data_IF_371538060301
#
_entry.id   IF_371538060301
#
_cell.length_a   1.000
_cell.length_b   1.000
_cell.length_c   1.000
_cell.angle_alpha   90.00
_cell.angle_beta   90.00
_cell.angle_gamma   90.00
#
_symmetry.space_group_name_H-M   'P 1'
#
loop_
_entity.id
_entity.type
_entity.pdbx_description
1 polymer ?
#
# COMPACT_ATOMS: atom_id res chain seq x y z
N UNK A 1 2.30 -19.41 -3.19
CA UNK A 1 1.40 -18.25 -4.31
C UNK A 1 0.80 -17.43 -3.54
N UNK A 2 1.35 -16.59 -3.37
CA UNK A 2 0.79 -15.36 -2.67
C UNK A 2 0.32 -14.49 -2.94
N UNK A 3 0.53 -14.17 -4.17
CA UNK A 3 0.02 -12.92 -4.90
C UNK A 3 -0.92 -12.78 -5.73
N UNK A 4 -1.13 -14.03 -6.39
CA UNK A 4 -2.09 -14.87 -7.34
C UNK A 4 -3.73 -14.85 -6.83
N UNK A 5 -3.73 -15.01 -5.90
CA UNK A 5 -5.06 -15.11 -5.37
C UNK A 5 -5.70 -13.58 -4.43
N UNK A 6 -4.62 -12.35 -4.91
CA UNK A 6 -5.19 -11.25 -3.98
C UNK A 6 -5.79 -10.55 -5.75
N UNK A 7 -6.13 -10.80 -6.48
CA UNK A 7 -6.90 -10.21 -7.46
C UNK A 7 -7.08 -8.80 -7.13
N UNK A 8 -7.21 -7.85 -8.38
CA UNK A 8 -7.76 -5.95 -8.24
C UNK A 8 -9.27 -6.53 -8.94
N UNK A 9 -9.94 -6.54 -7.79
CA UNK A 9 -11.36 -6.12 -8.07
C UNK A 9 -11.72 -4.86 -8.40
N UNK A 10 -12.83 -4.40 -9.68
CA UNK A 10 -12.91 -3.27 -9.59
C UNK A 10 -14.08 -2.42 -8.77
N UNK A 11 -13.83 -1.40 -7.44
CA UNK A 11 -14.68 -1.32 -6.30
C UNK A 11 -15.79 -0.53 -7.73
N UNK A 12 -16.25 -0.29 -8.82
CA UNK A 12 -17.04 0.26 -9.38
C UNK A 12 -18.17 -0.76 -9.87
N UNK A 13 -17.44 -1.65 -10.59
CA UNK A 13 -18.56 -2.53 -11.23
C UNK A 13 -18.66 -4.22 -10.81
N UNK A 14 -17.08 -4.60 -10.18
CA UNK A 14 -16.95 -5.80 -9.02
C UNK A 14 -16.37 -6.22 -10.32
N UNK A 15 -15.92 -6.09 -11.05
CA UNK A 15 -15.07 -7.22 -12.37
C UNK A 15 -13.61 -7.03 -11.39
N UNK A 16 -13.41 -9.01 -11.68
CA UNK A 16 -12.04 -9.17 -11.01
C UNK A 16 -10.94 -9.51 -11.99
N UNK A 17 -9.78 -9.45 -11.92
CA UNK A 17 -8.68 -9.40 -12.42
C UNK A 17 -7.53 -10.40 -11.85
N UNK A 18 -6.85 -11.14 -12.48
CA UNK A 18 -6.31 -12.26 -11.71
C UNK A 18 -4.35 -11.45 -12.06
N UNK A 19 -4.51 -10.56 -11.51
CA UNK A 19 -3.17 -9.39 -11.40
C UNK A 19 -2.89 -9.49 -10.62
N UNK A 20 -1.67 -9.28 -10.02
CA UNK A 20 -0.81 -8.46 -9.35
C UNK A 20 -0.75 -7.19 -9.57
N UNK A 21 -0.40 -6.29 -8.39
CA UNK A 21 -0.70 -4.93 -8.46
C UNK A 21 0.03 -4.63 -9.03
N UNK A 22 1.21 -4.74 -9.07
CA UNK A 22 2.02 -4.34 -10.21
C UNK A 22 3.00 -2.88 -9.55
N UNK A 23 3.87 -2.45 -10.18
CA UNK A 23 4.93 -0.97 -9.85
C UNK A 23 3.78 0.18 -10.03
N UNK A 24 2.72 0.54 -10.83
CA UNK A 24 1.58 1.59 -10.78
C UNK A 24 0.51 1.10 -9.93
N UNK A 25 -0.15 1.68 -9.03
CA UNK A 25 -0.50 2.14 -8.28
C UNK A 25 -2.31 2.21 -9.04
N UNK A 26 -2.05 3.32 -9.84
CA UNK A 26 -3.12 3.75 -11.00
C UNK A 26 -4.09 2.66 -11.63
N UNK A 27 -4.69 2.47 -11.78
CA UNK A 27 -5.96 1.02 -12.60
C UNK A 27 -6.90 2.02 -13.04
N UNK A 28 -6.99 1.21 -13.97
CA UNK A 28 -8.11 1.70 -15.45
C UNK A 28 -9.09 0.42 -15.69
N UNK A 29 -10.48 0.42 -14.80
CA UNK A 29 -10.96 -1.00 -15.26
C UNK A 29 -11.64 -1.14 -16.76
N UNK A 30 -11.14 -2.11 -17.39
CA UNK A 30 -11.52 -2.37 -18.63
C UNK A 30 -13.25 -2.41 -19.06
N UNK A 31 -13.72 -2.39 -18.45
CA UNK A 31 -15.35 -2.78 -18.28
C UNK A 31 -16.28 -1.34 -17.76
N UNK A 32 -15.76 -0.74 -17.13
CA UNK A 32 -16.23 0.02 -16.74
C UNK A 32 -15.70 1.61 -16.39
N UNK A 33 -14.26 2.02 -17.09
CA UNK A 33 -13.72 2.89 -17.12
C UNK A 33 -13.24 3.86 -15.99
N UNK A 34 -13.60 3.31 -15.08
CA UNK A 34 -12.77 3.88 -13.91
C UNK A 34 -11.75 3.89 -13.16
N UNK A 35 -10.89 4.76 -12.92
CA UNK A 35 -9.96 5.23 -12.30
C UNK A 35 -9.72 4.48 -10.95
N UNK A 36 -8.82 4.02 -10.33
CA UNK A 36 -8.94 3.54 -8.90
C UNK A 36 -7.68 3.14 -8.42
N UNK A 37 -7.22 3.17 -7.26
CA UNK A 37 -5.67 2.83 -6.37
C UNK A 37 -5.76 0.76 -6.61
N UNK A 38 -5.47 0.40 -7.80
CA UNK A 38 -4.74 -1.22 -7.03
C UNK A 38 -4.70 -1.33 -5.24
N UNK A 39 -4.00 -0.66 -4.92
CA UNK A 39 -3.36 -1.04 -3.31
C UNK A 39 -4.98 -0.37 -2.52
N UNK A 40 -5.58 0.44 -2.42
CA UNK A 40 -6.54 0.97 -1.61
C UNK A 40 -8.13 0.99 -1.91
N UNK A 41 -8.12 0.62 -3.48
CA UNK A 41 -9.48 0.77 -4.49
C UNK A 41 -9.73 2.29 -4.15
N UNK A 42 -9.64 3.11 -3.69
CA UNK A 42 -9.54 4.51 -3.45
C UNK A 42 -9.44 5.01 -4.71
N UNK A 43 -10.99 6.16 -5.55
CA UNK A 43 -10.99 6.24 -6.65
C UNK A 43 -9.37 7.46 -7.21
N UNK A 44 -9.67 7.23 -8.23
CA UNK A 44 -8.24 8.51 -9.18
C UNK A 44 -9.19 9.70 -9.75
N UNK A 45 -8.94 10.89 -9.20
CA UNK A 45 -9.95 11.74 -10.22
C UNK A 45 -8.90 12.62 -10.84
N UNK A 46 -9.46 12.83 -11.94
CA UNK A 46 -9.06 13.76 -13.05
C UNK A 46 -9.00 15.18 -12.35
N UNK A 47 -8.13 15.86 -12.82
CA UNK A 47 -8.26 17.29 -12.77
C UNK A 47 -9.20 18.27 -12.81
N UNK A 48 -9.49 19.41 -11.40
CA UNK A 48 -10.45 19.73 -10.74
C UNK A 48 -11.88 18.72 -10.60
N UNK A 49 -11.57 17.29 -10.82
CA UNK A 49 -12.71 16.55 -10.11
C UNK A 49 -12.74 15.66 -9.20
N UNK A 50 -11.43 16.36 -8.04
CA UNK A 50 -11.93 15.80 -6.86
C UNK A 50 -12.90 16.25 -5.82
N UNK A 51 -13.49 15.77 -5.18
CA UNK A 51 -14.61 16.39 -4.13
C UNK A 51 -14.27 17.24 -2.97
N UNK A 52 -12.41 16.35 -2.38
CA UNK A 52 -11.76 17.71 -1.64
C UNK A 52 -11.51 18.55 -1.16
N UNK A 53 -12.41 19.42 -0.25
CA UNK A 53 -12.36 20.93 -0.47
C UNK A 53 -10.87 21.39 -0.16
N UNK A 54 -10.29 22.44 -1.17
CA UNK A 54 -8.91 23.16 -0.87
C UNK A 54 -7.85 22.06 -0.96
N UNK A 55 -8.07 20.78 -1.83
CA UNK A 55 -6.99 19.63 -2.00
C UNK A 55 -5.46 20.19 -2.96
N UNK A 56 -4.29 20.34 -2.65
CA UNK A 56 -3.46 21.42 -2.77
C UNK A 56 -3.30 20.52 -4.54
N UNK A 57 -3.14 19.68 -4.46
CA UNK A 57 -3.26 19.16 -5.95
C UNK A 57 -4.64 18.52 -6.83
N UNK A 58 -5.64 19.35 -6.16
CA UNK A 58 -6.68 19.27 -7.09
C UNK A 58 -6.36 19.52 -8.92
N UNK A 59 -5.85 19.62 -9.20
CA UNK A 59 -5.32 20.12 -10.56
C UNK A 59 -4.38 19.31 -11.54
N UNK A 60 -3.83 18.30 -10.54
CA UNK A 60 -4.09 16.76 -10.96
C UNK A 60 -4.73 15.93 -10.91
N UNK A 61 -4.53 14.85 -11.97
CA UNK A 61 -4.67 13.05 -11.23
C UNK A 61 -4.18 12.80 -10.33
N UNK A 62 -5.44 12.33 -9.77
CA UNK A 62 -4.85 12.08 -8.03
C UNK A 62 -5.89 11.13 -7.41
N UNK A 63 -4.93 10.34 -6.39
CA UNK A 63 -6.07 9.41 -5.43
C UNK A 63 -5.58 9.80 -3.99
N UNK A 64 -6.62 9.84 -3.18
CA UNK A 64 -6.83 10.46 -1.60
C UNK A 64 -5.83 8.68 -1.28
N UNK A 65 -5.09 8.43 -1.08
CA UNK A 65 -4.61 6.96 0.03
C UNK A 65 -4.68 6.85 1.24
N UNK A 66 -5.31 6.50 2.35
CA UNK A 66 -5.16 5.71 3.48
C UNK A 66 -3.78 5.60 3.75
N UNK A 67 -3.19 5.79 5.46
CA UNK A 67 -1.70 5.60 5.59
C UNK A 67 -1.10 4.27 5.54
N UNK A 68 -2.37 3.05 5.52
CA UNK A 68 -2.21 1.68 5.33
C UNK A 68 -2.18 1.34 3.46
N UNK A 69 -2.03 2.15 2.58
CA UNK A 69 -1.74 2.01 1.36
C UNK A 69 -0.94 1.23 1.02
N UNK A 70 -0.88 0.67 0.19
CA UNK A 70 0.92 0.11 -0.15
C UNK A 70 1.41 1.39 -1.37
N UNK A 71 0.79 2.55 -1.81
CA UNK A 71 1.05 3.89 -2.37
C UNK A 71 2.23 4.13 -1.10
N UNK A 72 1.68 4.22 -0.51
CA UNK A 72 2.87 4.79 0.65
C UNK A 72 3.92 3.31 1.18
N UNK A 73 3.51 2.73 1.54
CA UNK A 73 4.03 1.71 2.92
C UNK A 73 5.12 1.18 1.60
N UNK A 74 5.16 0.99 0.12
CA UNK A 74 6.10 0.45 -0.71
C UNK A 74 7.28 1.37 -0.70
N UNK A 75 7.16 2.73 -0.18
CA UNK A 75 8.64 3.61 -0.33
C UNK A 75 9.37 3.08 1.15
N UNK A 76 8.53 2.35 2.69
CA UNK A 76 9.65 1.82 3.35
C UNK A 76 10.17 0.64 3.04
N UNK A 77 11.68 1.12 3.65
CA UNK A 77 12.63 -0.52 3.52
C UNK A 77 11.88 -1.55 4.23
N UNK A 78 12.41 -2.65 3.49
CA UNK A 78 11.78 -4.00 3.84
C UNK A 78 11.81 -4.43 5.73
N UNK A 79 13.14 -4.14 5.52
CA UNK A 79 13.49 -4.74 7.64
C UNK A 79 11.82 -3.76 8.44
N UNK A 80 11.66 -2.08 7.86
CA UNK A 80 10.50 -1.91 8.59
C UNK A 80 9.01 -1.93 8.33
N UNK A 81 8.70 -2.67 7.23
CA UNK A 81 7.82 -3.55 6.95
C UNK A 81 7.51 -4.98 7.90
N UNK A 82 8.84 -5.53 7.97
CA UNK A 82 9.15 -6.82 8.73
C UNK A 82 8.74 -6.34 10.36
N UNK A 83 8.97 -5.23 10.59
CA UNK A 83 9.05 -4.84 12.10
C UNK A 83 7.97 -5.21 12.45
N UNK A 84 7.00 -3.92 12.06
CA UNK A 84 5.82 -3.85 12.03
C UNK A 84 4.54 -5.65 12.28
N UNK A 85 5.19 -6.27 11.09
CA UNK A 85 4.72 -7.65 11.38
C UNK A 85 4.97 -8.16 12.60
N UNK A 86 6.89 -8.47 12.65
CA UNK A 86 6.93 -9.04 14.11
C UNK A 86 6.29 -8.18 15.52
N UNK A 87 5.70 -6.94 15.04
CA UNK A 87 5.71 -6.36 16.81
C UNK A 87 4.22 -6.43 17.04
N UNK A 88 3.49 -7.19 16.00
CA UNK A 88 2.11 -7.44 16.01
C UNK A 88 2.60 -9.01 16.05
N UNK A 89 3.27 -9.73 15.97
CA UNK A 89 3.22 -11.57 16.11
C UNK A 89 2.43 -12.19 14.68
N UNK A 90 2.64 -11.30 13.54
CA UNK A 90 2.30 -11.80 12.23
C UNK A 90 3.30 -12.56 11.59
N UNK A 91 3.46 -13.81 11.38
CA UNK A 91 4.58 -14.66 10.61
C UNK A 91 4.37 -13.79 9.12
N UNK A 92 5.34 -13.82 8.37
CA UNK A 92 5.59 -14.02 6.85
C UNK A 92 7.03 -14.89 6.99
N UNK A 93 6.79 -15.02 5.11
CA UNK A 93 7.99 -15.94 4.46
C UNK A 93 9.33 -15.57 4.42
N UNK A 94 10.95 -15.38 4.75
CA UNK A 94 11.96 -14.91 3.84
C UNK A 94 12.23 -16.17 3.43
N UNK A 95 12.10 -17.25 2.95
CA UNK A 95 12.54 -18.66 2.16
C UNK A 95 11.01 -18.68 1.35
N UNK A 96 11.14 -19.67 -0.20
CA UNK A 96 10.34 -19.74 -0.95
C UNK A 96 9.64 -20.81 -0.43
N UNK A 97 8.60 -21.03 -0.47
CA UNK A 97 8.18 -21.91 -0.17
C UNK A 97 8.17 -23.46 -0.38
N UNK A 98 8.02 -24.29 0.33
CA UNK A 98 8.26 -25.69 0.06
C UNK A 98 7.95 -26.04 -1.39
N UNK A 99 8.75 -27.01 -2.30
CA UNK A 99 7.71 -27.45 -3.29
C UNK A 99 7.71 -26.03 -4.33
N UNK A 100 8.30 -24.74 -4.17
CA UNK A 100 8.50 -24.21 -5.22
C UNK A 100 9.99 -24.56 -6.14
N UNK A 101 9.51 -25.05 -7.71
CA UNK A 101 10.20 -25.30 -8.43
C UNK A 101 11.07 -24.44 -8.68
N UNK A 102 12.50 -24.92 -8.93
CA UNK A 102 13.12 -23.71 -9.66
C UNK A 102 13.12 -22.94 -11.09
N UNK A 103 12.91 -22.08 -11.04
CA UNK A 103 12.70 -20.73 -12.40
C UNK A 103 14.06 -21.50 -13.77
N UNK A 104 14.07 -21.87 -14.72
CA UNK A 104 14.74 -21.39 -15.65
C UNK A 104 15.34 -20.40 -16.12
N UNK A 105 16.74 -19.89 -15.57
CA UNK A 105 17.01 -18.78 -15.57
C UNK A 105 16.82 -17.63 -14.36
N UNK A 106 16.49 -18.50 -13.12
CA UNK A 106 16.44 -17.65 -12.19
C UNK A 106 14.94 -16.28 -11.98
N UNK A 107 15.41 -16.02 -11.05
CA UNK A 107 14.43 -14.30 -10.78
C UNK A 107 12.57 -14.73 -10.79
N UNK A 108 12.02 -13.38 -10.36
CA UNK A 108 10.43 -13.32 -9.51
C UNK A 108 9.33 -13.68 -10.44
N UNK A 109 8.85 -14.40 -10.32
CA UNK A 109 7.70 -15.34 -10.84
C UNK A 109 6.14 -14.44 -10.95
N UNK A 110 6.27 -13.70 -10.11
CA UNK A 110 4.64 -13.05 -10.14
C UNK A 110 4.44 -12.16 -11.36
N UNK A 111 3.44 -12.92 -11.84
CA UNK A 111 2.51 -12.55 -13.37
C UNK A 111 2.21 -11.39 -13.36
N UNK A 112 3.18 -10.33 -14.70
CA UNK A 112 2.76 -9.05 -14.68
C UNK A 112 2.00 -9.46 -15.99
N UNK A 113 1.13 -8.39 -16.11
CA UNK A 113 0.74 -8.26 -17.62
C UNK A 113 1.59 -6.76 -18.22
N UNK A 114 2.40 -7.92 -19.31
CA UNK A 114 3.11 -6.12 -19.92
C UNK A 114 2.98 -6.22 -21.48
N UNK A 115 2.81 -4.89 -21.72
CA UNK A 115 2.77 -4.33 -23.07
C UNK A 115 3.73 -4.97 -23.96
N UNK A 116 3.06 -5.69 -25.02
CA UNK A 116 4.09 -5.61 -26.07
C UNK A 116 3.76 -5.06 -27.66
N UNK A 117 4.48 -5.92 -28.93
CA UNK A 117 3.53 -5.24 -30.25
C UNK A 117 2.45 -5.79 -30.24
N UNK A 118 2.37 -7.06 -29.61
CA UNK A 118 1.00 -7.65 -30.23
C UNK A 118 -0.16 -7.22 -29.20
N UNK A 119 0.29 -6.04 -28.58
CA UNK A 119 -0.81 -6.36 -27.11
C UNK A 119 -0.12 -6.67 -26.13
N UNK A 120 -1.25 -7.00 -24.95
CA UNK A 120 -0.89 -7.11 -23.35
C UNK A 120 -0.48 -8.61 -23.42
N UNK A 121 0.30 -9.02 -22.75
CA UNK A 121 0.17 -10.70 -22.67
C UNK A 121 1.10 -10.74 -21.18
N UNK A 122 0.59 -12.12 -20.31
CA UNK A 122 1.14 -11.98 -19.28
C UNK A 122 2.20 -12.99 -19.07
N UNK A 123 3.20 -12.34 -18.25
CA UNK A 123 4.87 -12.78 -18.37
C UNK A 123 5.14 -12.55 -17.32
N UNK A 124 5.92 -13.76 -16.53
CA UNK A 124 6.92 -13.55 -15.41
C UNK A 124 7.79 -11.84 -15.18
N UNK A 125 7.62 -11.66 -13.76
CA UNK A 125 8.23 -10.30 -13.53
C UNK A 125 9.88 -10.79 -13.88
N UNK A 126 10.70 -11.44 -13.89
CA UNK A 126 11.83 -12.33 -13.70
C UNK A 126 13.13 -10.97 -13.49
N UNK A 127 12.28 -10.09 -12.31
CA UNK A 127 13.52 -9.70 -11.70
C UNK A 127 14.26 -10.40 -10.49
N UNK A 128 15.56 -9.75 -10.59
CA UNK A 128 16.26 -10.73 -9.33
C UNK A 128 15.43 -10.36 -7.74
N UNK A 129 15.93 -11.71 -7.31
CA UNK A 129 15.54 -12.28 -6.08
C UNK A 129 16.23 -12.06 -4.75
N UNK A 130 16.20 -11.53 -3.85
CA UNK A 130 17.64 -11.30 -2.85
C UNK A 130 17.09 -12.25 -2.13
N UNK A 131 18.33 -12.45 -1.41
CA UNK A 131 18.10 -14.02 -0.06
C UNK A 131 17.60 -13.21 0.99
N UNK A 132 16.23 -13.67 1.49
CA UNK A 132 15.22 -13.51 2.43
C UNK A 132 13.85 -12.66 2.02
N UNK A 133 13.93 -12.73 1.03
CA UNK A 133 12.52 -12.18 0.16
C UNK A 133 11.75 -12.96 -0.63
N UNK A 134 11.79 -14.49 -0.18
CA UNK A 134 10.56 -15.37 0.18
C UNK A 134 10.43 -15.91 -1.87
N UNK A 135 11.62 -15.84 -2.45
CA UNK A 135 12.21 -15.87 -3.92
C UNK A 135 11.22 -14.49 -4.86
N UNK A 136 11.02 -13.51 -4.46
CA UNK A 136 10.59 -12.81 -4.38
C UNK A 136 10.89 -11.05 -5.46
N UNK A 137 11.21 -10.37 -5.59
CA UNK A 137 11.67 -9.10 -6.04
C UNK A 137 11.42 -8.03 -5.05
N UNK A 138 12.15 -7.27 -4.63
CA UNK A 138 11.86 -6.32 -3.97
C UNK A 138 10.79 -5.40 -3.95
N UNK A 139 10.42 -5.01 -4.87
CA UNK A 139 8.95 -4.59 -5.26
C UNK A 139 7.76 -5.63 -5.03
N UNK A 140 7.73 -7.05 -5.05
CA UNK A 140 6.85 -7.72 -5.05
C UNK A 140 6.74 -8.26 -3.64
N UNK A 141 7.90 -8.62 -3.13
CA UNK A 141 8.06 -9.20 -1.57
C UNK A 141 7.74 -7.84 -0.87
N UNK A 142 7.54 -6.19 -0.82
CA UNK A 142 7.33 -5.04 -0.46
C UNK A 142 5.67 -5.72 -0.53
N UNK A 143 4.60 -5.94 -1.63
CA UNK A 143 3.48 -5.70 -1.92
C UNK A 143 2.89 -6.98 -1.16
N UNK A 144 3.94 -8.19 -0.90
CA UNK A 144 3.56 -9.13 -0.17
C UNK A 144 3.35 -8.89 1.12
N UNK A 145 4.23 -8.01 2.35
CA UNK A 145 4.63 -8.06 3.15
C UNK A 145 2.98 -6.84 3.60
N UNK A 146 3.09 -5.59 2.89
CA UNK A 146 1.72 -4.69 2.90
C UNK A 146 0.61 -5.86 2.80
N UNK A 147 0.72 -6.58 1.72
CA UNK A 147 -0.63 -7.45 2.08
C UNK A 147 -1.13 -8.05 3.28
N UNK A 148 -0.07 -8.30 3.89
CA UNK A 148 -0.14 -9.20 4.91
C UNK A 148 -0.65 -8.06 6.67
N UNK A 149 0.17 -7.07 6.33
CA UNK A 149 -0.03 -5.69 7.26
C UNK A 149 -1.50 -5.41 7.18
N UNK A 150 -2.18 -5.11 5.95
CA UNK A 150 -3.64 -4.49 5.41
C UNK A 150 -4.55 -5.87 6.14
N UNK A 151 -4.43 -6.91 6.16
CA UNK A 151 -4.77 -8.43 6.41
C UNK A 151 -5.35 -7.98 8.05
N UNK A 152 -4.37 -7.81 8.36
CA UNK A 152 -4.39 -7.59 10.01
C UNK A 152 -4.71 -6.60 10.83
N UNK A 153 -4.80 -5.35 9.61
CA UNK A 153 -5.42 -4.44 9.62
C UNK A 153 -3.78 -3.39 11.08
N UNK A 154 -3.05 -3.89 10.56
CA UNK A 154 -2.14 -3.17 11.56
C UNK A 154 -1.81 -1.44 11.00
N UNK A 155 -1.40 -0.79 12.37
CA UNK A 155 -1.31 0.55 11.68
C UNK A 155 0.28 1.18 12.11
N UNK A 156 0.52 1.56 10.87
CA UNK A 156 2.07 1.96 10.21
C UNK A 156 2.37 2.87 10.94
N UNK A 157 1.47 4.10 11.90
CA UNK A 157 1.51 5.19 12.50
C UNK A 157 2.50 5.03 13.77
N UNK A 158 2.84 3.51 14.11
CA UNK A 158 3.27 3.29 15.60
C UNK A 158 4.98 3.43 15.33
N UNK A 159 5.17 3.60 13.66
CA UNK A 159 6.78 3.53 13.79
C UNK A 159 6.90 4.89 13.15
N UNK A 160 6.00 5.74 12.89
CA UNK A 160 6.13 7.03 12.45
C UNK A 160 6.81 8.12 13.02
N UNK A 161 8.40 8.77 12.76
CA UNK A 161 9.34 9.91 13.28
C UNK A 161 8.52 11.10 13.10
N UNK A 162 8.60 12.08 14.01
CA UNK A 162 7.54 13.16 14.58
C UNK A 162 7.68 13.82 13.03
N UNK A 163 8.78 14.15 12.21
CA UNK A 163 8.75 14.29 10.93
C UNK A 163 6.94 14.02 10.10
N UNK A 164 7.22 12.29 9.93
CA UNK A 164 6.78 11.95 9.21
C UNK A 164 4.80 11.70 10.09
N UNK A 165 4.86 11.83 11.12
CA UNK A 165 3.16 11.68 11.76
C UNK A 165 3.08 13.65 11.48
N UNK A 166 3.51 14.39 11.14
CA UNK A 166 3.70 15.95 11.17
C UNK A 166 2.64 16.19 9.74
N UNK A 167 3.58 15.42 8.60
CA UNK A 167 3.54 15.54 7.29
C UNK A 167 2.22 14.69 7.27
N UNK A 168 1.48 13.05 7.96
CA UNK A 168 0.46 12.72 7.43
C UNK A 168 -0.93 13.71 7.93
N UNK A 169 -0.68 13.77 9.43
CA UNK A 169 -1.80 14.79 9.99
C UNK A 169 -2.06 16.11 9.39
N UNK A 170 -0.97 16.63 8.33
CA UNK A 170 -1.34 18.20 7.66
C UNK A 170 -2.28 17.67 6.84
N UNK A 171 -1.98 16.16 6.05
CA UNK A 171 -2.69 15.50 4.94
C UNK A 171 -3.89 15.00 5.30
N UNK A 172 -4.29 14.59 6.36
CA UNK A 172 -5.83 13.98 6.56
C UNK A 172 -6.84 14.94 7.78
N UNK A 173 -5.93 16.00 8.73
CA UNK A 173 -6.59 16.51 9.85
C UNK A 173 -6.42 18.23 9.34
N UNK A 174 -7.56 18.25 9.81
CA UNK A 174 -7.74 20.21 9.62
C UNK A 174 -6.47 21.17 10.70
N UNK A 175 -6.25 22.31 10.32
CA UNK A 175 -5.59 22.93 10.95
C UNK A 175 -6.27 23.29 12.72
N UNK A 176 -7.30 23.13 12.85
CA UNK A 176 -7.88 23.00 14.26
C UNK A 176 -7.68 22.08 14.93
N UNK A 177 -7.78 20.88 14.40
CA UNK A 177 -7.31 19.48 14.97
C UNK A 177 -6.22 19.18 14.83
N UNK A 178 -5.30 19.54 14.18
CA UNK A 178 -3.53 19.59 14.31
C UNK A 178 -2.83 21.18 15.06
N UNK A 179 -3.06 20.26 16.51
CA UNK A 179 -2.79 21.78 18.23
C UNK A 179 -1.01 21.85 17.77
N UNK A 180 -0.45 22.68 17.65
CA UNK A 180 1.13 22.98 17.96
C UNK A 180 1.88 22.55 19.08
N UNK A 181 3.22 22.19 18.66
CA UNK A 181 3.81 21.73 20.22
C UNK A 181 3.57 22.55 21.31
N UNK A 182 3.25 21.90 22.82
CA UNK A 182 3.01 23.12 23.68
C UNK A 182 4.41 23.85 23.87
N UNK A 183 5.09 24.57 24.97
CA UNK A 183 5.88 25.27 25.10
C UNK A 183 6.92 24.60 26.18
N UNK A 184 6.05 23.58 27.24
CA UNK A 184 6.84 22.58 28.04
C UNK A 184 6.55 21.46 27.48
N UNK A 185 5.93 21.23 26.51
CA UNK A 185 6.18 19.10 25.96
C UNK A 185 7.38 19.19 24.93
N UNK A 186 7.94 18.23 25.19
CA UNK A 186 8.64 16.84 25.18
C UNK A 186 8.16 16.46 23.31
N UNK A 187 9.67 16.39 22.80
CA UNK A 187 9.50 15.67 21.07
C UNK A 187 8.54 14.69 21.15
N UNK A 188 8.52 13.42 22.27
CA UNK A 188 8.31 12.03 21.94
C UNK A 188 6.84 12.35 22.46
N UNK A 189 6.79 13.00 23.45
CA UNK A 189 4.96 13.74 24.28
C UNK A 189 4.67 13.75 23.32
N UNK A 190 5.08 15.24 22.03
CA UNK A 190 4.06 15.71 21.01
C UNK A 190 3.87 14.70 19.98
N UNK A 191 4.92 13.77 19.80
CA UNK A 191 5.10 12.82 18.50
C UNK A 191 3.58 11.48 19.19
N UNK A 192 3.81 10.98 20.36
CA UNK A 192 2.56 10.18 20.91
C UNK A 192 1.03 11.06 20.43
N UNK A 193 0.90 12.33 21.21
CA UNK A 193 -0.30 12.81 21.38
C UNK A 193 -0.85 12.90 19.63
N UNK A 194 0.02 13.78 18.30
CA UNK A 194 -0.19 13.59 17.09
C UNK A 194 -0.63 11.91 16.57
N UNK A 195 0.34 10.67 16.70
CA UNK A 195 -0.14 9.50 16.71
C UNK A 195 -1.25 9.18 17.21
N UNK A 196 -1.71 9.93 18.33
CA UNK A 196 -2.69 9.67 18.77
C UNK A 196 -4.32 9.94 18.07
N UNK A 197 -3.73 11.29 17.92
CA UNK A 197 -5.55 12.19 16.93
C UNK A 197 -5.63 11.91 15.92
N UNK A 198 -4.25 11.00 15.34
CA UNK A 198 -3.86 10.81 14.21
C UNK A 198 -5.02 9.19 14.18
N UNK A 199 -5.27 8.41 14.89
CA UNK A 199 -5.50 7.25 14.90
C UNK A 199 -7.45 7.49 15.26
N UNK A 200 -7.41 8.33 16.33
CA UNK A 200 -8.69 8.59 16.71
C UNK A 200 -9.54 9.43 15.33
N UNK A 201 -8.65 10.63 14.85
CA UNK A 201 -9.55 10.99 13.74
C UNK A 201 -9.70 10.15 12.44
N UNK A 202 -8.78 9.78 12.13
CA UNK A 202 -8.20 9.01 10.63
C UNK A 202 -8.11 7.86 10.71
N UNK A 203 -9.39 6.88 10.51
CA UNK A 203 -8.96 5.69 10.68
C UNK A 203 -8.70 5.01 9.27
N UNK A 204 -7.94 3.56 9.39
CA UNK A 204 -7.78 2.90 8.75
C UNK A 204 -8.59 2.81 7.57
N UNK A 205 -8.31 2.32 6.22
CA UNK A 205 -9.48 2.42 5.08
C UNK A 205 -10.00 1.10 5.45
N UNK A 206 -11.54 0.93 5.34
CA UNK A 206 -12.40 -0.07 5.20
C UNK A 206 -12.34 -0.99 3.88
N UNK A 207 -12.21 -0.31 2.93
CA UNK A 207 -12.27 -1.03 1.38
C UNK A 207 -10.98 -1.81 0.83
N UNK A 208 -9.99 -1.18 2.02
CA UNK A 208 -8.99 -2.65 1.29
C UNK A 208 -9.44 -3.73 2.42
N UNK A 209 -8.96 -4.91 1.55
CA UNK A 209 -9.32 -6.70 1.88
C UNK A 209 -8.99 -6.53 3.06
N UNK A 210 -9.27 -6.54 4.30
CA UNK A 210 -9.41 -7.53 5.66
C UNK A 210 -9.29 -8.86 6.04
N UNK A 211 -8.72 -9.51 6.89
CA UNK A 211 -9.23 -10.83 7.24
C UNK A 211 -10.45 -10.72 8.20
N UNK A 212 -10.99 -10.91 7.93
CA UNK A 212 -12.67 -11.08 8.57
C UNK A 212 -11.95 -12.22 9.57
N UNK A 213 -12.02 -11.74 10.96
CA UNK A 213 -12.03 -12.65 12.46
C UNK A 213 -12.97 -13.66 12.43
#
# INVERSE_FOLDING_TARGET
MYLQENGIACPKCKFSYALARGGCMHFQCSQCRHHFCSGCYGTFYASNKCPIPHCPIRRSLHGHHPRDCLFYLRDWGVPRLQKLLQDNDVAFNTDPPAGTRATPGGGCRVMEQKETLDGLKDEPCSKETPAGYAGLCEAHYKEYLVSLINSHALDPAVFYTLQEVEIVCRRHLTAAQLLPRGPTEDEEAYRRRLIQVLRDEVPLNLEISRRRK
#
